data_IF_364809870015
#
_entry.id   IF_364809870015
#
_cell.length_a   1.000
_cell.length_b   1.000
_cell.length_c   1.000
_cell.angle_alpha   90.00
_cell.angle_beta   90.00
_cell.angle_gamma   90.00
#
_symmetry.space_group_name_H-M   'P 1'
#
loop_
_entity.id
_entity.type
_entity.pdbx_description
1 polymer ?
#
# COMPACT_ATOMS: atom_id res chain seq x y z
N UNK A 1 9.48 16.22 70.59
CA UNK A 1 10.08 17.62 69.38
C UNK A 1 10.43 16.36 68.63
N UNK A 2 10.27 17.00 67.18
CA UNK A 2 10.38 16.22 65.94
C UNK A 2 11.45 15.45 65.70
N UNK A 3 11.71 14.72 64.47
CA UNK A 3 12.38 14.50 63.28
C UNK A 3 12.55 14.89 62.45
N UNK A 4 13.27 15.76 61.34
CA UNK A 4 13.56 16.01 60.33
C UNK A 4 13.19 15.36 59.60
N UNK A 5 12.44 15.00 58.60
CA UNK A 5 12.57 15.28 56.65
C UNK A 5 12.64 13.85 56.23
N UNK A 6 11.30 13.23 55.45
CA UNK A 6 11.42 12.34 54.18
C UNK A 6 11.20 13.20 53.32
N UNK A 7 12.21 13.54 52.66
CA UNK A 7 12.17 13.92 50.91
C UNK A 7 11.36 13.28 50.00
N UNK A 8 10.39 13.85 48.97
CA UNK A 8 9.61 12.75 48.23
C UNK A 8 10.48 12.02 47.24
N UNK A 9 9.70 11.20 47.06
CA UNK A 9 9.70 9.65 46.20
C UNK A 9 10.01 9.80 44.92
N UNK A 10 10.58 10.10 44.08
CA UNK A 10 10.91 9.90 42.27
C UNK A 10 9.75 9.12 42.08
N UNK A 11 8.87 9.61 41.38
CA UNK A 11 8.26 9.09 40.20
C UNK A 11 8.42 8.71 39.24
N UNK A 12 9.00 7.16 38.77
CA UNK A 12 9.52 6.61 37.60
C UNK A 12 8.58 6.24 36.85
N UNK A 13 8.08 7.19 35.91
CA UNK A 13 6.97 6.99 35.04
C UNK A 13 7.37 5.60 34.36
N UNK A 14 6.05 5.06 34.13
CA UNK A 14 5.73 3.39 33.63
C UNK A 14 5.86 3.91 32.08
N UNK A 15 6.73 3.23 30.99
CA UNK A 15 6.59 3.61 29.77
C UNK A 15 5.25 3.20 29.53
N UNK A 16 4.70 4.14 28.28
CA UNK A 16 3.26 3.65 27.75
C UNK A 16 3.53 2.48 26.54
N UNK A 17 2.87 1.56 27.05
CA UNK A 17 2.32 0.09 26.63
C UNK A 17 1.58 0.76 25.27
N UNK A 18 2.20 0.10 23.91
CA UNK A 18 1.56 0.23 22.61
C UNK A 18 0.19 -0.10 22.54
N UNK A 19 -0.44 0.74 22.20
CA UNK A 19 -2.11 0.04 21.86
C UNK A 19 -2.34 -1.08 20.94
N UNK A 20 -1.97 -2.14 21.15
CA UNK A 20 -2.76 -3.18 19.76
C UNK A 20 -3.64 -3.18 19.16
N UNK A 21 -3.68 -2.50 17.76
CA UNK A 21 -5.01 -2.85 17.45
C UNK A 21 -5.59 -3.92 17.37
N UNK A 22 -7.30 -4.24 18.10
CA UNK A 22 -8.07 -4.77 18.16
C UNK A 22 -8.50 -5.57 16.62
N UNK A 23 -8.78 -6.90 16.67
CA UNK A 23 -9.30 -7.47 15.64
C UNK A 23 -10.67 -6.69 15.32
N UNK A 24 -11.45 -6.71 14.69
CA UNK A 24 -12.49 -6.43 14.05
C UNK A 24 -13.24 -5.88 12.44
N UNK A 25 -14.00 -7.19 11.56
CA UNK A 25 -14.58 -6.87 10.68
C UNK A 25 -16.20 -5.81 10.69
N UNK A 26 -15.65 -4.98 9.95
CA UNK A 26 -16.57 -3.79 9.89
C UNK A 26 -15.85 -2.47 8.72
N UNK A 27 -16.27 -1.96 7.94
CA UNK A 27 -16.17 -0.78 7.11
C UNK A 27 -14.42 -0.48 6.84
N UNK A 28 -13.97 -1.08 5.86
CA UNK A 28 -12.50 -0.46 5.29
C UNK A 28 -12.65 1.33 6.18
N UNK A 29 -12.17 1.45 6.90
CA UNK A 29 -11.67 3.03 7.19
C UNK A 29 -10.77 3.34 6.45
N UNK A 30 -10.49 4.77 6.33
CA UNK A 30 -9.49 5.57 5.84
C UNK A 30 -8.44 4.88 5.74
N UNK A 31 -7.99 4.56 4.73
CA UNK A 31 -6.32 4.10 4.44
C UNK A 31 -5.42 5.50 5.28
N UNK A 32 -4.29 4.60 5.73
CA UNK A 32 -3.69 5.33 6.71
C UNK A 32 -2.88 6.63 5.84
N UNK A 33 -2.62 7.93 6.60
CA UNK A 33 -2.09 9.10 5.80
C UNK A 33 -1.03 9.36 6.66
N UNK A 34 -0.46 8.15 7.38
CA UNK A 34 0.65 8.38 8.39
C UNK A 34 2.02 7.38 7.29
N UNK A 35 3.30 8.34 7.47
CA UNK A 35 4.35 7.75 6.77
C UNK A 35 4.56 6.11 6.99
N UNK A 36 4.81 5.36 6.12
CA UNK A 36 5.28 4.03 6.37
C UNK A 36 6.76 4.03 6.08
N UNK A 37 7.08 3.93 7.70
CA UNK A 37 9.00 3.58 7.81
C UNK A 37 9.66 2.27 7.59
N UNK A 38 8.75 1.59 8.28
CA UNK A 38 8.40 0.21 8.51
C UNK A 38 7.74 -1.26 7.74
N UNK A 39 8.56 -1.86 7.59
CA UNK A 39 7.62 -3.20 6.96
C UNK A 39 6.60 -3.60 7.72
N UNK A 40 5.73 -4.22 7.25
CA UNK A 40 3.85 -4.46 7.21
C UNK A 40 4.69 -5.84 8.14
N UNK A 41 4.00 -6.42 9.27
CA UNK A 41 4.45 -7.26 9.31
C UNK A 41 2.99 -8.18 8.98
N UNK A 42 2.94 -9.87 8.73
CA UNK A 42 2.01 -10.63 7.15
C UNK A 42 0.46 -10.33 7.90
N UNK A 43 0.22 -9.82 8.93
CA UNK A 43 -1.55 -9.39 9.11
C UNK A 43 -1.38 -8.18 9.13
N UNK A 44 -0.46 -7.64 8.90
CA UNK A 44 -0.91 -5.52 8.77
C UNK A 44 -0.76 -5.69 7.22
N UNK A 45 -0.01 -6.85 6.64
CA UNK A 45 -0.45 -6.67 4.93
C UNK A 45 -1.08 -6.87 4.23
N UNK A 46 -2.04 -8.15 4.93
CA UNK A 46 -3.49 -8.94 5.08
C UNK A 46 -4.26 -8.33 5.04
N UNK A 47 -4.55 -6.84 6.44
CA UNK A 47 -5.30 -6.02 6.83
C UNK A 47 -5.11 -5.08 5.64
N UNK A 48 -3.91 -4.26 5.06
CA UNK A 48 -3.78 -3.12 4.29
C UNK A 48 -4.43 -3.95 3.07
N UNK A 49 -4.23 -5.19 2.96
CA UNK A 49 -4.52 -5.45 1.19
C UNK A 49 -6.06 -5.34 1.43
N UNK A 50 -6.87 -5.89 2.32
CA UNK A 50 -8.34 -5.96 2.41
C UNK A 50 -9.10 -4.64 2.04
N UNK A 51 -8.35 -3.91 2.74
CA UNK A 51 -9.12 -2.17 2.80
C UNK A 51 -8.40 -1.94 1.11
N UNK A 52 -7.35 -2.23 0.68
CA UNK A 52 -7.32 -1.67 -1.02
C UNK A 52 -8.53 -2.27 -1.73
N UNK A 53 -8.58 -3.65 -1.50
CA UNK A 53 -8.95 -4.07 -2.39
C UNK A 53 -11.13 -3.57 -2.26
N UNK A 54 -11.30 -3.52 -0.94
CA UNK A 54 -12.44 -2.98 -0.56
C UNK A 54 -13.22 -1.40 -1.27
N UNK A 55 -11.95 -0.64 -1.20
CA UNK A 55 -11.76 0.39 -2.11
C UNK A 55 -11.51 0.69 -3.43
N UNK A 56 -11.06 -0.31 -3.74
CA UNK A 56 -11.22 -0.57 -5.32
C UNK A 56 -12.31 -1.14 -5.88
N UNK A 57 -13.17 -1.90 -5.29
CA UNK A 57 -14.34 -2.38 -5.26
C UNK A 57 -15.45 -1.48 -5.66
N UNK A 58 -15.50 -0.62 -4.45
CA UNK A 58 -16.59 0.70 -4.25
C UNK A 58 -15.81 1.56 -5.37
N UNK A 59 -14.60 2.47 -5.84
CA UNK A 59 -14.53 3.27 -6.56
C UNK A 59 -14.25 2.87 -8.10
N UNK A 60 -14.43 2.09 -8.75
CA UNK A 60 -14.27 0.88 -9.77
C UNK A 60 -15.01 0.30 -10.26
N UNK A 61 -16.17 -0.25 -9.19
CA UNK A 61 -17.56 -1.05 -9.09
C UNK A 61 -17.07 -2.73 -9.94
N UNK A 62 -15.60 -3.23 -9.36
CA UNK A 62 -15.59 -4.33 -9.54
C UNK A 62 -16.17 -5.41 -8.48
N UNK A 63 -15.98 -6.48 -9.13
CA UNK A 63 -16.35 -7.75 -7.99
C UNK A 63 -15.53 -8.43 -7.18
N UNK A 64 -15.13 -9.12 -6.33
CA UNK A 64 -14.32 -9.63 -5.62
C UNK A 64 -13.05 -10.20 -6.45
N UNK A 65 -12.93 -11.10 -7.40
CA UNK A 65 -11.95 -11.14 -8.11
C UNK A 65 -11.14 -10.39 -8.52
N UNK A 66 -11.80 -9.37 -9.13
CA UNK A 66 -10.95 -8.62 -9.86
C UNK A 66 -10.42 -7.44 -9.22
N UNK A 67 -11.13 -7.14 -8.29
CA UNK A 67 -10.17 -6.52 -6.97
C UNK A 67 -8.89 -7.36 -6.26
N UNK A 68 -9.35 -8.31 -6.12
CA UNK A 68 -8.20 -9.42 -5.36
C UNK A 68 -7.18 -9.34 -6.63
N UNK A 69 -7.41 -9.49 -8.06
CA UNK A 69 -6.46 -9.55 -8.95
C UNK A 69 -5.04 -8.35 -8.94
N UNK A 70 -5.79 -7.54 -8.54
CA UNK A 70 -5.43 -5.55 -8.83
C UNK A 70 -4.37 -5.85 -7.61
N UNK A 71 -5.28 -6.35 -7.07
CA UNK A 71 -3.92 -6.21 -5.16
C UNK A 71 -3.11 -7.46 -5.48
N UNK A 72 -3.54 -8.43 -5.64
CA UNK A 72 -1.86 -8.94 -5.79
C UNK A 72 -1.39 -8.82 -6.66
N UNK A 73 -1.12 -8.22 -7.67
CA UNK A 73 -0.12 -7.59 -8.56
C UNK A 73 0.26 -6.68 -7.38
N UNK A 74 0.01 -5.83 -6.67
CA UNK A 74 0.58 -4.50 -6.03
C UNK A 74 1.49 -5.20 -4.75
N UNK A 75 0.80 -6.11 -4.26
CA UNK A 75 0.98 -6.81 -3.29
C UNK A 75 2.36 -7.41 -3.60
N UNK A 76 2.66 -8.07 -4.62
CA UNK A 76 4.08 -8.60 -4.99
C UNK A 76 5.11 -7.33 -5.26
N UNK A 77 4.62 -6.39 -5.98
CA UNK A 77 5.11 -5.02 -6.45
C UNK A 77 6.12 -4.62 -4.94
N UNK A 78 4.95 -4.52 -4.25
CA UNK A 78 5.14 -3.67 -3.05
C UNK A 78 5.88 -4.67 -1.49
N UNK A 79 6.34 -5.75 -2.22
CA UNK A 79 6.89 -6.95 -0.93
C UNK A 79 5.69 -6.46 0.54
N UNK A 80 4.44 -6.94 0.53
CA UNK A 80 3.16 -7.65 0.73
C UNK A 80 2.91 -5.74 1.29
N UNK A 81 2.31 -5.01 0.41
CA UNK A 81 1.54 -3.64 0.00
C UNK A 81 2.65 -2.54 1.14
N UNK A 82 3.74 -2.85 0.65
CA UNK A 82 4.19 -1.62 1.68
C UNK A 82 4.51 -0.20 0.38
N UNK A 83 3.46 0.32 1.17
CA UNK A 83 3.54 1.69 0.61
C UNK A 83 4.72 2.85 0.39
N UNK A 84 5.72 2.75 1.14
CA UNK A 84 7.13 3.09 1.49
C UNK A 84 7.99 2.45 0.81
N UNK A 85 7.73 1.25 0.47
CA UNK A 85 8.64 0.43 -0.29
C UNK A 85 9.60 1.03 -1.55
N UNK A 86 10.75 0.89 -1.32
CA UNK A 86 11.80 1.32 -2.54
C UNK A 86 12.43 0.19 -3.26
N UNK A 87 12.26 -0.22 -4.37
CA UNK A 87 13.40 -0.97 -5.28
C UNK A 87 14.80 -1.19 -4.02
N UNK A 88 14.97 -2.70 -4.28
CA UNK A 88 15.86 -3.60 -3.26
C UNK A 88 15.35 -3.28 -2.08
N UNK A 89 14.26 -3.22 -1.47
CA UNK A 89 13.82 -3.15 -0.16
C UNK A 89 14.02 -2.61 0.98
N UNK A 90 14.08 -1.55 0.90
CA UNK A 90 14.44 -0.03 1.05
C UNK A 90 13.10 1.01 1.73
N UNK A 91 12.71 0.94 2.69
CA UNK A 91 11.58 1.58 3.44
C UNK A 91 11.39 3.31 4.08
N UNK A 92 10.59 4.25 3.74
CA UNK A 92 10.45 5.13 3.84
C UNK A 92 10.28 6.23 2.96
N UNK A 93 10.25 7.40 2.42
CA UNK A 93 9.93 8.28 2.02
C UNK A 93 11.09 8.15 0.42
N UNK A 94 10.49 8.63 -0.66
CA UNK A 94 11.11 8.40 -2.00
C UNK A 94 12.40 8.95 -2.47
N UNK A 95 13.28 7.89 -2.69
CA UNK A 95 14.60 8.63 -3.16
C UNK A 95 14.53 10.35 -4.29
N UNK A 96 15.45 10.68 -4.28
CA UNK A 96 15.61 11.75 -5.54
C UNK A 96 15.79 11.28 -6.81
N UNK A 97 16.13 10.24 -7.01
CA UNK A 97 16.45 9.68 -8.27
C UNK A 97 15.08 9.22 -9.01
N UNK A 98 14.71 9.89 -10.14
CA UNK A 98 13.94 9.43 -11.04
C UNK A 98 13.71 8.50 -12.36
N UNK A 99 14.91 8.18 -12.40
CA UNK A 99 15.06 7.24 -13.45
C UNK A 99 13.75 6.29 -13.78
N UNK A 100 13.64 5.85 -14.48
CA UNK A 100 12.84 4.69 -14.85
C UNK A 100 13.02 3.12 -15.60
N UNK A 101 13.70 2.56 -14.55
CA UNK A 101 14.71 1.63 -14.67
C UNK A 101 14.45 0.55 -13.22
N UNK A 102 14.95 -0.38 -13.27
CA UNK A 102 14.65 -1.11 -12.46
C UNK A 102 15.50 -1.75 -11.27
N UNK A 103 15.97 0.07 -10.68
CA UNK A 103 16.76 0.35 -9.59
C UNK A 103 16.11 1.65 -8.85
N UNK A 104 15.43 2.19 -9.22
CA UNK A 104 14.65 2.93 -8.34
C UNK A 104 13.19 3.50 -8.52
N UNK A 105 12.15 2.29 -8.78
CA UNK A 105 10.87 1.59 -8.38
C UNK A 105 10.95 2.43 -6.46
N UNK A 106 8.99 2.71 -6.63
CA UNK A 106 8.78 3.58 -5.67
C UNK A 106 7.53 3.20 -5.26
N UNK A 107 7.06 2.92 -4.01
CA UNK A 107 5.78 2.37 -3.35
C UNK A 107 5.71 1.23 -4.05
N UNK A 108 3.64 1.47 -3.79
CA UNK A 108 2.38 0.08 -3.89
C UNK A 108 2.54 -0.42 -5.49
N UNK A 109 3.03 0.17 -6.75
CA UNK A 109 3.02 -0.16 -7.66
C UNK A 109 4.45 -0.29 -8.37
N UNK A 110 6.04 0.48 -7.46
CA UNK A 110 7.05 0.51 -7.87
C UNK A 110 7.51 1.22 -8.76
N UNK A 111 6.55 2.50 -8.66
CA UNK A 111 6.38 3.82 -9.96
C UNK A 111 7.91 4.52 -9.53
N UNK A 112 8.23 4.29 -11.44
CA UNK A 112 9.57 4.74 -12.19
C UNK A 112 9.56 6.06 -12.22
N UNK A 113 10.30 7.20 -12.90
CA UNK A 113 10.32 7.95 -13.89
C UNK A 113 9.41 8.90 -13.54
N UNK A 114 8.74 9.37 -14.54
CA UNK A 114 7.55 10.82 -14.80
C UNK A 114 6.38 9.95 -13.46
N UNK A 115 6.19 9.06 -13.40
CA UNK A 115 5.03 8.37 -12.45
C UNK A 115 5.46 8.49 -11.05
N UNK A 116 6.64 8.16 -10.85
CA UNK A 116 6.72 8.23 -9.25
C UNK A 116 7.03 9.78 -8.78
N UNK A 117 7.47 10.71 -9.73
CA UNK A 117 7.35 12.61 -9.60
C UNK A 117 6.22 12.72 -9.79
N UNK A 118 4.77 12.11 -10.34
CA UNK A 118 3.30 11.79 -10.03
C UNK A 118 2.97 11.86 -9.19
N UNK A 119 3.48 10.77 -7.91
CA UNK A 119 3.19 10.20 -6.07
C UNK A 119 3.36 11.34 -6.07
N UNK A 120 4.65 11.60 -5.79
CA UNK A 120 5.12 12.85 -5.27
C UNK A 120 4.60 14.49 -5.20
N UNK A 121 4.00 14.90 -6.51
CA UNK A 121 3.16 15.89 -6.54
C UNK A 121 1.49 15.53 -6.11
N UNK A 122 1.22 14.07 -6.09
CA UNK A 122 -0.08 14.01 -5.44
C UNK A 122 0.03 13.98 -3.85
N UNK A 123 0.84 13.65 -3.34
CA UNK A 123 1.24 13.06 -2.08
C UNK A 123 1.31 15.20 -1.43
N UNK A 124 1.65 16.01 -2.07
CA UNK A 124 2.16 17.82 -2.13
C UNK A 124 1.20 18.17 -2.51
N UNK A 125 0.50 18.26 -3.07
CA UNK A 125 -1.00 18.70 -3.51
C UNK A 125 -1.72 18.19 -2.45
N UNK A 126 -1.95 17.14 -1.94
CA UNK A 126 -3.31 16.62 -1.12
C UNK A 126 -2.82 16.93 0.64
N UNK A 127 -1.43 17.39 1.10
CA UNK A 127 -0.49 17.47 1.87
C UNK A 127 -0.57 16.35 2.90
N UNK A 128 -0.59 15.28 2.06
CA UNK A 128 0.15 14.16 2.84
C UNK A 128 1.41 13.24 2.62
N UNK A 129 2.04 12.66 3.61
CA UNK A 129 3.34 11.99 3.01
C UNK A 129 3.28 10.95 1.86
N UNK A 130 3.92 11.52 0.92
CA UNK A 130 4.47 9.91 -0.23
C UNK A 130 4.30 8.62 -0.20
N UNK A 131 5.05 8.30 1.22
CA UNK A 131 5.10 6.96 1.98
C UNK A 131 4.04 6.64 2.39
N UNK A 132 3.01 7.33 2.35
CA UNK A 132 1.41 6.66 3.17
C UNK A 132 0.71 5.85 2.30
N UNK A 133 -0.77 4.89 2.56
CA UNK A 133 -1.31 4.39 2.13
C UNK A 133 -2.15 4.94 1.19
N UNK A 134 -2.61 6.06 2.14
CA UNK A 134 -3.51 7.43 1.37
C UNK A 134 -2.64 7.43 0.21
N UNK A 135 -1.72 8.33 -0.32
CA UNK A 135 -0.69 9.04 -0.89
C UNK A 135 -0.79 7.77 -2.21
N UNK A 136 -0.40 6.65 -2.09
CA UNK A 136 -0.44 5.85 -3.00
C UNK A 136 -1.59 5.25 -3.75
N UNK A 137 -2.66 4.64 -2.49
CA UNK A 137 -4.03 4.81 -3.22
C UNK A 137 -4.37 5.56 -4.05
N UNK A 138 -4.53 7.14 -3.55
CA UNK A 138 -4.87 8.47 -4.29
C UNK A 138 -4.40 8.38 -5.61
N UNK A 139 -3.27 7.91 -5.60
CA UNK A 139 -2.26 8.40 -7.23
C UNK A 139 -2.49 7.50 -7.73
N UNK A 140 -2.72 6.32 -7.34
CA UNK A 140 -3.09 4.73 -8.41
C UNK A 140 -4.31 5.22 -8.77
N UNK A 141 -5.67 5.32 -7.84
CA UNK A 141 -6.86 6.02 -8.50
C UNK A 141 -7.07 7.03 -9.43
N UNK A 142 -5.99 8.23 -9.12
CA UNK A 142 -5.93 8.94 -10.55
C UNK A 142 -5.72 8.36 -11.71
N UNK A 143 -4.57 7.60 -12.09
CA UNK A 143 -4.32 7.20 -12.36
C UNK A 143 -5.20 6.25 -13.41
N UNK A 144 -5.70 5.23 -12.51
CA UNK A 144 -7.36 4.57 -12.95
C UNK A 144 -8.03 4.78 -13.22
N UNK A 145 -8.33 5.95 -12.89
CA UNK A 145 -9.51 7.01 -13.77
C UNK A 145 -9.33 7.97 -15.17
N UNK A 146 -7.90 8.18 -15.22
CA UNK A 146 -7.44 8.47 -16.01
C UNK A 146 -6.43 7.80 -17.13
N UNK A 147 -5.05 7.80 -17.52
CA UNK A 147 -4.31 7.67 -18.47
C UNK A 147 -4.21 6.25 -18.39
N UNK A 148 -4.81 5.71 -17.11
CA UNK A 148 -4.69 4.24 -17.43
C UNK A 148 -6.14 3.11 -17.12
N UNK A 149 -7.16 3.94 -17.55
CA UNK A 149 -8.48 3.67 -17.45
C UNK A 149 -8.64 2.00 -18.38
N UNK A 150 -7.69 2.18 -19.38
CA UNK A 150 -8.41 0.72 -20.27
C UNK A 150 -7.40 -0.28 -19.04
N UNK A 151 -6.64 -0.43 -18.23
CA UNK A 151 -6.30 -1.15 -16.75
C UNK A 151 -7.58 -1.93 -16.05
N UNK A 152 -8.81 -0.88 -15.88
CA UNK A 152 -9.92 -1.41 -15.20
C UNK A 152 -10.93 -1.85 -16.29
N UNK A 153 -10.52 -1.41 -17.40
CA UNK A 153 -11.68 -2.17 -18.97
C UNK A 153 -11.13 -3.66 -19.15
N UNK A 154 -9.35 -4.28 -18.90
CA UNK A 154 -9.07 -5.18 -19.55
C UNK A 154 -9.30 -6.13 -17.98
N UNK A 155 -9.33 -5.72 -16.67
CA UNK A 155 -9.86 -6.41 -15.51
C UNK A 155 -11.16 -7.02 -15.45
N UNK A 156 -12.04 -5.63 -15.82
CA UNK A 156 -13.86 -5.80 -15.77
C UNK A 156 -14.24 -6.75 -16.64
N UNK A 157 -13.80 -7.00 -17.54
CA UNK A 157 -13.32 -8.34 -18.97
C UNK A 157 -13.26 -9.78 -18.48
N UNK A 158 -12.74 -9.96 -17.29
CA UNK A 158 -12.20 -10.68 -16.60
C UNK A 158 -13.76 -11.59 -15.62
N UNK A 159 -13.45 -12.67 -15.10
CA UNK A 159 -14.51 -13.43 -13.79
C UNK A 159 -13.76 -14.34 -12.95
N UNK A 160 -12.72 -14.46 -13.03
CA UNK A 160 -11.66 -14.91 -12.02
C UNK A 160 -10.36 -14.13 -11.84
N UNK A 161 -9.91 -14.88 -10.56
CA UNK A 161 -8.56 -14.14 -9.94
C UNK A 161 -7.18 -14.12 -10.88
N UNK A 162 -7.52 -15.41 -11.07
CA UNK A 162 -5.86 -15.53 -12.05
C UNK A 162 -5.92 -14.61 -13.58
N UNK A 163 -7.09 -14.63 -14.29
CA UNK A 163 -7.80 -13.81 -15.20
C UNK A 163 -7.53 -12.29 -14.91
N UNK A 164 -7.90 -11.81 -13.53
CA UNK A 164 -7.80 -10.40 -13.75
C UNK A 164 -6.97 -9.70 -12.79
N UNK A 165 -5.70 -10.58 -12.33
CA UNK A 165 -4.28 -10.57 -12.09
C UNK A 165 -3.61 -10.35 -13.23
N UNK A 166 -3.64 -11.15 -14.35
CA UNK A 166 -3.04 -11.52 -15.40
C UNK A 166 -2.77 -10.12 -16.27
N UNK A 167 -4.78 -9.45 -16.35
CA UNK A 167 -5.35 -8.52 -17.04
C UNK A 167 -4.63 -7.40 -16.45
N UNK A 168 -4.48 -6.94 -15.24
CA UNK A 168 -3.51 -5.82 -14.34
C UNK A 168 -2.42 -5.92 -14.76
N UNK A 169 -1.77 -7.32 -14.67
CA UNK A 169 -0.28 -7.28 -14.80
C UNK A 169 0.20 -6.50 -16.41
N UNK A 170 -0.42 -6.97 -17.32
CA UNK A 170 -0.25 -6.67 -18.69
C UNK A 170 -0.71 -5.35 -19.19
N UNK A 171 -1.49 -4.92 -18.45
CA UNK A 171 -2.38 -3.28 -18.76
C UNK A 171 -1.68 -1.97 -18.12
N UNK A 172 -1.36 -2.71 -16.35
CA UNK A 172 -0.88 -1.58 -15.68
C UNK A 172 0.50 -1.54 -15.50
N UNK A 173 0.76 -2.76 -14.85
CA UNK A 173 2.21 -3.37 -14.03
C UNK A 173 3.52 -3.29 -15.19
N UNK A 174 3.04 -3.97 -16.48
CA UNK A 174 3.92 -4.61 -17.59
C UNK A 174 5.86 -4.53 -17.10
N UNK A 175 5.62 -5.79 -16.26
CA UNK A 175 6.87 -5.69 -15.44
C UNK A 175 7.78 -6.84 -16.47
N UNK A 176 8.95 -6.32 -16.98
CA UNK A 176 9.97 -7.54 -17.62
C UNK A 176 10.06 -8.80 -17.37
N UNK A 177 9.75 -9.26 -16.02
CA UNK A 177 9.32 -10.52 -15.79
C UNK A 177 8.06 -10.73 -14.80
N UNK A 178 6.69 -11.43 -15.85
CA UNK A 178 5.80 -11.24 -15.00
C UNK A 178 5.19 -11.42 -13.78
N UNK A 179 6.07 -12.99 -13.39
CA UNK A 179 6.04 -13.64 -12.06
C UNK A 179 4.74 -13.77 -11.59
N UNK A 180 4.09 -13.75 -12.56
CA UNK A 180 2.18 -14.12 -12.53
C UNK A 180 1.81 -15.28 -11.61
N UNK A 181 2.78 -16.21 -11.31
CA UNK A 181 2.17 -16.94 -10.03
C UNK A 181 2.38 -16.66 -8.67
N UNK A 182 3.29 -15.94 -8.50
CA UNK A 182 3.37 -15.62 -7.20
C UNK A 182 2.48 -14.08 -7.23
N UNK A 183 2.15 -13.34 -8.32
CA UNK A 183 0.91 -12.47 -7.98
C UNK A 183 -0.60 -13.26 -7.83
N UNK A 184 -0.32 -14.91 -8.45
CA UNK A 184 -2.28 -15.12 -8.42
C UNK A 184 -1.85 -15.60 -6.68
N UNK A 185 -1.21 -16.33 -6.22
CA UNK A 185 -0.63 -16.81 -4.79
C UNK A 185 -1.59 -15.90 -4.09
N UNK A 186 -0.78 -14.23 -4.41
CA UNK A 186 -1.04 -13.32 -2.96
C UNK A 186 -2.44 -12.72 -3.25
N UNK A 187 -2.98 -12.75 -5.04
CA UNK A 187 -4.67 -12.45 -4.88
C UNK A 187 -5.60 -13.51 -4.42
N UNK A 188 -4.50 -14.75 -4.24
CA UNK A 188 -6.06 -15.69 -3.42
C UNK A 188 -6.12 -15.64 -2.65
N UNK A 189 -5.09 -14.97 -1.57
CA UNK A 189 -5.17 -14.99 0.01
C UNK A 189 -6.70 -13.91 0.51
N UNK A 190 -7.07 -13.60 -0.41
CA UNK A 190 -7.99 -12.64 -0.50
C UNK A 190 -9.58 -12.61 -1.18
N UNK A 191 -9.47 -14.04 -1.25
CA UNK A 191 -10.99 -14.52 -2.40
C UNK A 191 -10.75 -15.07 -3.68
#
# INVERSE_FOLDING_TARGET
MPQPEQGPAAVTETPAQAAQPASGGGDAGPLSGAAQTQALQPGESLQVAQQWKDNLKKDFGLNDAQAAGIVGNLWHESGGMNSGITQGGGIGGPNGNMADDNGNGYGIAQWGGVRKQGLIDFAKANNIDPSSQAANYGYLKQELQGDYKGAIDAVKGTNDVAGATAAFCNSFEKPSDPQLASRVEYAMKLG
#
